data_IF_964216279371
#
_entry.id   IF_964216279371
#
_cell.length_a   1.000
_cell.length_b   1.000
_cell.length_c   1.000
_cell.angle_alpha   90.00
_cell.angle_beta   90.00
_cell.angle_gamma   90.00
#
_symmetry.space_group_name_H-M   'P 1'
#
loop_
_entity.id
_entity.type
_entity.pdbx_description
1 polymer ?
#
# COMPACT_ATOMS: atom_id res chain seq x y z
N UNK A 1 34.48 9.36 -23.44
CA UNK A 1 32.72 8.38 -23.68
C UNK A 1 31.55 9.29 -23.00
N UNK A 2 30.45 9.72 -23.16
CA UNK A 2 29.46 10.55 -22.83
C UNK A 2 28.57 9.73 -22.10
N UNK A 3 28.17 9.49 -20.45
CA UNK A 3 27.52 8.89 -19.84
C UNK A 3 26.15 9.70 -19.79
N UNK A 4 24.83 9.89 -19.99
CA UNK A 4 23.73 10.22 -20.22
C UNK A 4 22.78 9.64 -18.70
N UNK A 5 22.17 10.52 -17.88
CA UNK A 5 21.24 9.95 -17.03
C UNK A 5 19.67 10.72 -17.38
N UNK A 6 18.37 10.40 -17.56
CA UNK A 6 17.62 10.90 -17.99
C UNK A 6 16.59 11.38 -16.11
N UNK A 7 16.23 12.50 -16.32
CA UNK A 7 14.95 12.72 -14.59
C UNK A 7 15.23 13.87 -14.09
N UNK A 8 14.77 14.15 -13.14
CA UNK A 8 14.97 15.25 -12.65
C UNK A 8 15.31 15.47 -11.33
N UNK A 9 16.16 16.40 -10.87
CA UNK A 9 17.18 16.55 -9.53
C UNK A 9 16.03 16.70 -8.61
N UNK A 10 14.94 17.23 -8.36
CA UNK A 10 13.80 17.38 -7.48
C UNK A 10 13.32 15.37 -6.77
N UNK A 11 14.25 14.23 -7.92
CA UNK A 11 13.81 13.47 -7.61
C UNK A 11 14.74 12.98 -6.41
N UNK A 12 14.35 11.99 -5.20
CA UNK A 12 15.04 11.47 -4.24
C UNK A 12 16.37 10.29 -5.25
N UNK A 13 15.28 9.78 -5.89
CA UNK A 13 15.98 8.16 -6.82
C UNK A 13 17.26 8.77 -7.78
N UNK A 14 16.96 9.50 -8.82
CA UNK A 14 17.76 10.22 -9.16
C UNK A 14 19.01 10.67 -8.46
N UNK A 15 18.58 11.42 -7.70
CA UNK A 15 19.62 12.22 -6.64
C UNK A 15 20.91 11.40 -6.43
N UNK A 16 20.53 10.26 -6.00
CA UNK A 16 21.56 9.00 -5.62
C UNK A 16 22.27 8.89 -6.58
N UNK A 17 22.06 8.72 -7.56
CA UNK A 17 22.86 8.79 -9.24
C UNK A 17 23.68 9.68 -9.20
N UNK A 18 23.42 10.82 -9.19
CA UNK A 18 23.86 12.16 -9.22
C UNK A 18 25.39 11.76 -8.20
N UNK A 19 24.85 11.85 -6.33
CA UNK A 19 26.13 11.78 -5.89
C UNK A 19 26.95 10.45 -5.96
N UNK A 20 26.46 9.28 -6.16
CA UNK A 20 27.58 8.25 -6.55
C UNK A 20 28.24 8.52 -7.82
N UNK A 21 28.20 8.95 -8.89
CA UNK A 21 29.16 9.68 -9.75
C UNK A 21 30.04 10.11 -9.71
N UNK A 22 29.58 11.44 -8.81
CA UNK A 22 30.56 12.51 -8.53
C UNK A 22 31.36 12.06 -7.41
N UNK A 23 31.34 11.00 -6.28
CA UNK A 23 32.13 10.10 -5.47
C UNK A 23 32.69 9.64 -6.32
N UNK A 24 32.88 8.81 -7.23
CA UNK A 24 33.38 7.61 -8.33
C UNK A 24 33.99 8.67 -9.77
N UNK A 25 33.90 9.84 -10.08
CA UNK A 25 34.30 10.79 -10.89
C UNK A 25 33.52 10.40 -11.92
N UNK A 26 32.57 10.05 -12.07
CA UNK A 26 32.09 9.48 -13.26
C UNK A 26 31.32 11.01 -13.85
N UNK A 27 31.53 11.72 -15.39
CA UNK A 27 30.92 12.86 -15.87
C UNK A 27 29.35 12.11 -16.84
N UNK A 28 28.60 12.66 -16.04
CA UNK A 28 27.07 12.39 -16.54
C UNK A 28 26.49 13.42 -17.31
N UNK A 29 26.26 13.48 -18.31
CA UNK A 29 24.93 14.26 -18.77
C UNK A 29 23.66 14.40 -18.21
N UNK A 30 23.10 15.39 -17.88
CA UNK A 30 21.58 15.21 -17.28
C UNK A 30 20.75 15.55 -18.66
N UNK A 31 19.48 14.97 -19.07
CA UNK A 31 18.67 14.55 -19.83
C UNK A 31 17.62 15.19 -18.76
N UNK A 32 17.03 16.33 -18.71
CA UNK A 32 15.67 16.34 -18.07
C UNK A 32 14.20 15.79 -18.62
N UNK A 33 13.94 14.84 -17.89
CA UNK A 33 13.08 14.24 -18.30
C UNK A 33 11.76 13.90 -17.16
N UNK A 34 11.01 14.42 -17.38
CA UNK A 34 9.59 14.32 -16.61
C UNK A 34 9.05 12.52 -16.54
N UNK A 35 8.66 11.66 -15.19
CA UNK A 35 8.27 10.32 -15.75
C UNK A 35 6.32 10.68 -16.22
N UNK A 36 6.10 9.86 -17.36
CA UNK A 36 5.11 9.43 -17.97
C UNK A 36 4.98 10.79 -18.91
N UNK A 37 6.21 11.33 -19.23
CA UNK A 37 5.41 12.50 -20.59
C UNK A 37 5.65 11.27 -21.67
N UNK A 38 5.29 11.08 -22.08
CA UNK A 38 4.71 10.52 -23.19
C UNK A 38 5.89 9.94 -24.25
N UNK A 39 6.98 10.54 -24.20
CA UNK A 39 7.95 10.81 -24.75
C UNK A 39 8.51 9.50 -26.02
N UNK A 40 8.35 8.82 -26.65
CA UNK A 40 8.37 8.23 -27.52
C UNK A 40 9.80 7.26 -27.89
N UNK A 41 10.80 8.80 -27.64
CA UNK A 41 12.39 8.06 -28.40
C UNK A 41 12.71 7.13 -26.75
N UNK A 42 12.32 8.23 -25.46
CA UNK A 42 12.40 7.52 -23.94
C UNK A 42 11.68 6.04 -23.70
N UNK A 43 10.95 6.13 -24.14
CA UNK A 43 9.84 4.65 -24.16
C UNK A 43 10.68 3.24 -24.60
N UNK A 44 11.36 4.03 -26.62
CA UNK A 44 11.80 2.73 -27.35
C UNK A 44 13.33 2.63 -26.04
N UNK A 45 14.07 3.43 -25.88
CA UNK A 45 15.47 3.03 -25.53
C UNK A 45 15.41 2.33 -24.04
N UNK A 46 14.41 2.89 -23.22
CA UNK A 46 14.30 2.37 -21.80
C UNK A 46 12.83 1.77 -21.75
N UNK A 47 12.41 0.36 -22.32
CA UNK A 47 11.05 -0.22 -22.22
C UNK A 47 10.77 -0.62 -20.78
N UNK A 48 11.37 -1.23 -20.18
CA UNK A 48 11.44 -1.67 -18.36
C UNK A 48 11.50 -0.56 -17.82
N UNK A 49 11.38 0.57 -18.06
CA UNK A 49 10.85 1.83 -17.25
C UNK A 49 9.66 2.39 -17.41
N UNK A 50 9.10 1.89 -18.09
CA UNK A 50 7.31 2.31 -18.98
C UNK A 50 7.06 3.85 -18.29
N UNK A 51 8.05 4.35 -18.98
CA UNK A 51 8.01 5.88 -18.22
C UNK A 51 8.12 7.00 -17.37
N UNK A 52 8.97 5.67 -16.57
CA UNK A 52 9.72 6.30 -15.40
C UNK A 52 11.05 6.45 -14.91
N UNK A 53 11.41 7.28 -13.82
CA UNK A 53 12.75 7.88 -14.00
C UNK A 53 13.25 7.65 -12.76
N UNK A 54 14.57 7.53 -12.85
CA UNK A 54 15.84 7.27 -13.65
C UNK A 54 15.89 6.52 -14.39
N UNK A 55 16.62 7.09 -15.27
CA UNK A 55 17.02 5.76 -16.32
C UNK A 55 18.68 6.36 -16.81
N UNK A 56 19.37 5.17 -17.34
CA UNK A 56 20.67 5.68 -18.02
C UNK A 56 21.04 5.00 -19.00
N UNK A 57 22.12 5.88 -19.96
CA UNK A 57 22.23 5.40 -21.02
C UNK A 57 23.75 5.54 -20.88
N UNK A 58 25.10 4.37 -21.73
CA UNK A 58 26.31 4.45 -21.74
C UNK A 58 26.74 3.65 -23.03
N UNK A 59 27.89 3.35 -23.34
CA UNK A 59 28.35 2.59 -24.59
C UNK A 59 27.93 1.35 -24.40
N UNK A 60 27.23 1.13 -25.13
CA UNK A 60 26.54 -0.59 -25.15
C UNK A 60 25.33 -1.11 -24.17
N UNK A 61 25.21 0.18 -23.20
CA UNK A 61 24.13 0.17 -22.21
C UNK A 61 23.14 1.00 -22.42
N UNK A 62 21.65 0.70 -21.73
CA UNK A 62 20.86 1.14 -21.83
C UNK A 62 20.13 0.75 -20.39
N UNK A 63 19.85 1.32 -19.28
CA UNK A 63 19.37 0.85 -18.19
C UNK A 63 18.28 1.63 -17.04
N UNK A 64 17.32 1.00 -16.56
CA UNK A 64 16.58 1.50 -15.57
C UNK A 64 16.52 0.61 -14.61
N UNK A 65 15.42 1.57 -12.95
CA UNK A 65 16.05 1.07 -12.03
C UNK A 65 17.09 1.83 -11.10
N UNK A 66 16.40 2.64 -9.91
CA UNK A 66 17.86 4.12 -9.38
C UNK A 66 18.56 2.30 -9.12
N UNK A 67 18.42 1.56 -8.36
CA UNK A 67 19.76 0.82 -7.58
C UNK A 67 20.45 -0.10 -9.03
N UNK A 68 20.07 -0.52 -10.08
CA UNK A 68 21.10 -1.15 -10.75
C UNK A 68 21.79 0.12 -11.50
N UNK A 69 21.27 1.18 -11.70
CA UNK A 69 22.01 2.48 -12.14
C UNK A 69 22.83 3.39 -11.69
N UNK A 70 22.76 3.53 -9.85
CA UNK A 70 23.61 3.49 -9.14
C UNK A 70 25.20 2.92 -8.74
N UNK A 71 24.82 1.39 -8.88
CA UNK A 71 25.57 0.29 -8.74
C UNK A 71 26.61 0.41 -10.10
N UNK A 72 25.87 0.13 -11.33
CA UNK A 72 26.69 0.48 -12.21
C UNK A 72 27.55 1.96 -12.21
N UNK A 73 27.40 2.83 -12.17
CA UNK A 73 28.08 4.08 -11.84
C UNK A 73 28.89 3.43 -11.05
N UNK A 74 28.98 3.23 -9.80
CA UNK A 74 30.12 2.21 -8.55
C UNK A 74 30.99 1.51 -9.41
N UNK A 75 30.65 0.75 -10.26
CA UNK A 75 31.55 -0.04 -10.91
C UNK A 75 32.37 0.10 -11.97
N UNK A 76 31.88 1.18 -12.98
CA UNK A 76 33.12 2.18 -14.22
C UNK A 76 34.19 2.23 -13.28
N UNK A 77 34.09 2.93 -12.65
CA UNK A 77 35.76 3.47 -12.02
C UNK A 77 36.29 2.84 -11.03
N UNK A 78 35.29 2.54 -10.16
CA UNK A 78 35.24 1.85 -8.29
C UNK A 78 36.52 2.61 -7.62
N UNK A 79 36.48 3.70 -7.97
CA UNK A 79 37.49 4.96 -7.55
C UNK A 79 37.04 4.70 -5.55
N UNK A 80 35.93 4.56 -5.40
CA UNK A 80 35.89 4.72 -3.92
C UNK A 80 34.88 3.45 -3.33
N UNK A 81 34.99 3.40 -2.03
CA UNK A 81 34.30 1.74 -1.63
C UNK A 81 33.08 2.28 -1.34
N UNK A 82 31.89 2.93 -2.14
CA UNK A 82 30.58 2.92 -1.98
C UNK A 82 29.75 1.72 -1.94
N UNK A 83 30.18 0.41 -2.86
CA UNK A 83 29.64 -0.52 -2.62
C UNK A 83 30.32 -1.49 -1.90
N UNK A 84 31.17 -1.02 -0.57
CA UNK A 84 31.66 -2.39 0.55
C UNK A 84 33.02 -2.58 -0.17
N UNK A 85 33.82 -2.98 1.14
CA UNK A 85 35.47 -3.09 0.38
C UNK A 85 35.33 -4.94 0.37
N UNK A 86 34.55 -5.50 0.96
CA UNK A 86 34.46 -6.74 0.93
C UNK A 86 33.32 -7.71 0.55
N UNK A 87 33.36 -8.91 0.68
CA UNK A 87 32.30 -9.55 -0.44
C UNK A 87 31.01 -9.25 0.79
N UNK A 88 30.93 -9.63 2.08
CA UNK A 88 30.02 -9.29 2.72
C UNK A 88 29.60 -7.87 3.04
N UNK A 89 30.74 -7.24 3.08
CA UNK A 89 30.33 -5.68 2.82
C UNK A 89 29.24 -4.97 1.60
N UNK A 90 29.66 -6.11 0.57
CA UNK A 90 29.20 -5.69 -0.85
C UNK A 90 27.27 -5.76 -0.43
N UNK A 91 27.55 -7.41 -0.29
CA UNK A 91 26.38 -7.89 0.12
C UNK A 91 25.25 -6.72 0.90
N UNK A 92 26.11 -6.70 2.22
CA UNK A 92 25.29 -5.64 2.87
C UNK A 92 24.77 -4.23 2.58
N UNK A 93 25.63 -3.47 2.32
CA UNK A 93 25.33 -2.62 1.00
C UNK A 93 24.29 -2.50 0.30
N UNK A 94 24.36 -3.68 -0.77
CA UNK A 94 23.10 -3.88 -1.71
C UNK A 94 21.58 -4.39 -0.95
N UNK A 95 21.78 -5.14 0.15
CA UNK A 95 20.93 -5.14 0.92
C UNK A 95 19.90 -4.06 1.97
N UNK A 96 20.89 -3.09 2.14
CA UNK A 96 20.03 -1.73 2.41
C UNK A 96 19.63 -1.26 2.15
N UNK A 97 20.35 -0.88 0.23
CA UNK A 97 20.05 -0.44 -1.09
C UNK A 97 18.73 -0.43 -1.79
N UNK A 98 18.35 -2.12 -1.58
CA UNK A 98 17.25 -2.23 -1.65
C UNK A 98 16.27 -2.56 -0.48
N UNK A 99 16.07 -2.12 0.38
CA UNK A 99 15.16 -1.98 1.45
C UNK A 99 14.87 -0.96 1.29
N UNK A 100 15.56 -0.17 1.29
CA UNK A 100 15.62 1.50 1.66
C UNK A 100 14.64 2.08 0.16
N UNK A 101 15.32 1.27 -0.98
CA UNK A 101 14.76 1.94 -2.15
C UNK A 101 13.18 1.71 -2.33
N UNK A 102 12.97 0.05 -2.00
CA UNK A 102 11.56 -0.81 -2.13
C UNK A 102 11.00 -0.43 -0.75
N UNK A 103 11.43 -0.96 -0.06
CA UNK A 103 10.07 -0.84 1.55
C UNK A 103 9.71 0.52 2.18
N UNK A 104 11.20 1.07 2.38
CA UNK A 104 11.15 2.27 3.56
C UNK A 104 10.57 3.22 2.10
N UNK A 105 11.24 3.62 1.21
CA UNK A 105 10.35 4.85 0.24
C UNK A 105 9.27 4.68 -0.25
N UNK A 106 8.74 3.18 -0.42
CA UNK A 106 7.32 3.20 -0.45
C UNK A 106 6.34 3.51 0.31
N UNK A 107 6.72 3.09 1.65
CA UNK A 107 5.82 3.58 2.84
C UNK A 107 5.73 5.51 3.59
N UNK A 108 7.35 5.83 2.41
CA UNK A 108 7.38 7.09 2.50
C UNK A 108 6.45 8.23 1.94
N UNK A 109 6.37 7.21 0.43
CA UNK A 109 5.99 8.35 -0.41
C UNK A 109 4.29 7.98 -0.75
N UNK A 110 3.85 7.11 -0.34
CA UNK A 110 2.66 6.79 -0.15
C UNK A 110 2.02 7.50 1.00
N UNK A 111 2.89 8.08 1.70
CA UNK A 111 2.51 9.58 2.93
C UNK A 111 2.24 10.55 2.59
N UNK A 112 2.90 10.97 1.13
CA UNK A 112 2.76 12.25 0.22
C UNK A 112 2.66 12.40 -0.80
N UNK A 113 1.61 11.31 -1.70
CA UNK A 113 1.51 11.47 -3.24
C UNK A 113 0.56 12.01 -2.82
N UNK A 114 -0.62 12.12 -2.10
CA UNK A 114 -1.75 12.87 -2.10
C UNK A 114 -1.57 14.42 -1.63
N UNK A 115 -0.67 14.53 -0.97
CA UNK A 115 0.07 16.36 -0.77
C UNK A 115 0.61 16.21 -2.20
N UNK A 116 0.75 18.21 -1.93
CA UNK A 116 0.87 19.27 -3.32
C UNK A 116 2.87 18.37 -3.21
N UNK A 117 3.35 18.76 -4.27
CA UNK A 117 2.80 18.96 -5.20
C UNK A 117 1.83 17.69 -6.10
N UNK A 118 2.18 16.60 -5.65
CA UNK A 118 1.24 15.29 -6.44
C UNK A 118 -0.03 15.19 -6.76
N UNK A 119 -1.33 15.54 -5.49
CA UNK A 119 -2.69 15.49 -5.11
C UNK A 119 -3.07 14.54 -5.73
N UNK A 120 -2.40 12.93 -5.57
CA UNK A 120 -3.61 11.60 -5.49
C UNK A 120 -4.64 12.07 -4.76
N UNK A 121 -5.21 11.24 -4.87
CA UNK A 121 -6.62 10.75 -4.47
C UNK A 121 -6.12 10.08 -3.08
N UNK A 122 -7.06 10.46 -1.89
CA UNK A 122 -6.03 10.31 -0.77
C UNK A 122 -7.76 8.63 -0.12
N UNK A 123 -6.32 8.13 0.34
CA UNK A 123 -6.77 6.82 0.81
C UNK A 123 -6.51 6.67 2.21
N UNK A 124 -7.36 6.56 3.47
CA UNK A 124 -7.08 6.67 4.76
C UNK A 124 -6.50 5.74 4.90
N UNK A 125 -7.05 4.54 4.59
CA UNK A 125 -6.59 3.25 5.06
C UNK A 125 -5.17 2.78 4.48
N UNK A 126 -4.91 3.09 3.33
CA UNK A 126 -3.24 3.17 2.61
C UNK A 126 -2.15 3.65 2.90
N UNK A 127 -2.82 5.02 3.57
CA UNK A 127 -1.77 5.87 4.21
C UNK A 127 -1.48 5.35 5.76
N UNK A 128 -2.47 5.19 6.13
CA UNK A 128 -2.48 4.40 7.71
C UNK A 128 -1.55 2.88 7.86
N UNK A 129 -2.22 2.10 6.59
CA UNK A 129 -0.86 1.07 6.40
C UNK A 129 0.75 1.53 6.58
N UNK A 130 0.67 2.46 5.24
CA UNK A 130 2.31 3.16 4.59
C UNK A 130 2.87 3.93 6.44
N UNK A 131 2.21 4.52 7.04
CA UNK A 131 3.03 4.86 8.31
C UNK A 131 3.48 3.96 9.35
N UNK A 132 2.63 2.82 9.51
CA UNK A 132 2.94 1.65 10.15
C UNK A 132 4.38 0.68 9.76
N UNK A 133 4.11 0.63 8.22
CA UNK A 133 5.25 0.22 7.62
C UNK A 133 6.98 0.98 7.85
N UNK A 134 6.51 2.44 7.75
CA UNK A 134 7.46 3.27 7.74
C UNK A 134 7.51 3.14 8.91
N UNK A 135 7.14 3.82 9.96
CA UNK A 135 7.87 3.71 11.50
C UNK A 135 8.36 2.34 11.78
N UNK A 136 7.44 1.03 11.87
CA UNK A 136 8.53 -0.37 12.21
C UNK A 136 10.20 0.03 11.44
N UNK A 137 10.08 0.19 9.99
CA UNK A 137 11.49 0.63 9.16
C UNK A 137 12.36 1.25 9.94
N UNK A 138 11.64 2.68 10.17
CA UNK A 138 12.62 3.44 10.60
C UNK A 138 13.11 3.37 12.36
N UNK A 139 12.55 2.32 13.19
CA UNK A 139 12.71 2.22 14.36
C UNK A 139 13.68 1.21 13.84
N UNK A 140 13.62 -0.15 12.86
CA UNK A 140 14.72 -0.71 12.95
C UNK A 140 15.90 -0.05 12.77
N UNK A 141 16.14 0.97 11.60
CA UNK A 141 17.36 2.18 11.35
C UNK A 141 17.68 3.13 12.34
N UNK A 142 17.04 3.14 13.07
CA UNK A 142 17.16 4.00 13.98
C UNK A 142 18.04 3.38 15.37
N UNK A 143 17.48 2.17 15.72
CA UNK A 143 18.32 1.46 16.18
C UNK A 143 19.49 0.72 15.86
N UNK A 144 19.90 1.13 14.39
CA UNK A 144 20.99 0.30 14.03
C UNK A 144 22.44 1.54 14.19
N UNK A 145 21.66 2.27 13.83
CA UNK A 145 22.43 3.80 13.56
C UNK A 145 22.83 4.65 15.32
N UNK A 146 22.12 3.86 16.24
CA UNK A 146 22.75 3.91 17.51
C UNK A 146 24.12 4.03 18.13
N UNK A 147 24.70 2.80 17.29
CA UNK A 147 26.41 2.42 17.95
C UNK A 147 27.04 2.77 16.17
N UNK A 148 25.96 3.52 15.28
CA UNK A 148 26.87 3.66 14.17
C UNK A 148 27.07 4.86 13.54
N UNK A 149 28.20 5.33 12.44
CA UNK A 149 27.65 6.27 12.07
C UNK A 149 27.26 5.96 10.40
N UNK A 150 27.20 5.06 9.91
CA UNK A 150 27.06 4.77 8.31
C UNK A 150 26.57 3.05 9.02
N UNK A 151 25.09 3.17 7.56
CA UNK A 151 24.85 1.52 7.98
C UNK A 151 25.74 0.32 7.53
N UNK A 152 27.03 0.59 6.63
CA UNK A 152 27.77 -0.59 6.26
C UNK A 152 29.25 -0.11 7.12
N UNK A 153 29.74 -0.51 7.83
CA UNK A 153 31.28 -0.10 7.83
C UNK A 153 31.67 1.39 8.66
N UNK A 154 32.87 1.61 8.64
CA UNK A 154 32.92 3.07 9.17
C UNK A 154 33.22 3.80 8.03
N UNK A 155 32.45 3.76 6.35
CA UNK A 155 32.84 4.67 5.48
C UNK A 155 31.40 4.84 4.92
N UNK A 156 31.26 5.90 4.27
CA UNK A 156 30.14 6.32 3.25
C UNK A 156 30.25 5.25 2.34
N UNK A 157 28.95 4.80 2.53
CA UNK A 157 28.50 3.62 1.07
C UNK A 157 27.03 4.27 0.28
N UNK A 158 27.03 3.26 -0.91
CA UNK A 158 26.02 3.77 -1.78
C UNK A 158 23.75 3.67 -0.52
N UNK A 159 24.22 2.79 0.39
CA UNK A 159 23.57 2.86 1.37
C UNK A 159 22.92 3.75 1.67
N UNK A 160 23.83 4.75 2.56
CA UNK A 160 23.74 5.93 3.41
C UNK A 160 23.44 6.98 2.42
N UNK A 161 24.28 7.00 1.06
CA UNK A 161 23.73 8.24 -0.24
C UNK A 161 21.83 7.59 0.21
N UNK A 162 21.15 6.16 -0.33
CA UNK A 162 19.81 6.03 -0.53
C UNK A 162 18.87 6.78 0.80
N UNK A 163 19.29 5.95 2.31
CA UNK A 163 19.10 6.64 3.43
C UNK A 163 18.20 8.28 3.64
N UNK A 164 19.89 9.16 3.21
CA UNK A 164 19.70 10.32 3.55
C UNK A 164 18.68 10.93 2.31
N UNK A 165 19.30 10.57 0.86
CA UNK A 165 18.11 11.17 0.04
C UNK A 165 16.79 11.10 -0.17
N UNK A 166 16.18 10.04 0.20
CA UNK A 166 14.67 9.95 1.24
C UNK A 166 14.28 10.83 2.33
N UNK A 167 15.46 10.45 3.33
CA UNK A 167 15.13 11.25 4.63
C UNK A 167 15.11 12.48 3.98
N UNK A 168 16.03 13.16 3.83
CA UNK A 168 15.98 14.40 3.21
C UNK A 168 14.41 15.19 2.59
N UNK A 169 14.25 14.21 1.98
CA UNK A 169 12.69 14.30 1.09
C UNK A 169 11.52 14.54 1.67
N UNK A 170 11.75 13.13 3.06
CA UNK A 170 10.77 13.45 4.24
C UNK A 170 10.87 14.56 4.85
N UNK A 171 11.79 14.75 5.09
CA UNK A 171 11.71 16.19 5.99
C UNK A 171 10.84 17.28 5.35
N UNK A 172 11.08 17.46 4.13
CA UNK A 172 10.15 18.62 3.28
C UNK A 172 9.08 18.44 3.78
N UNK A 173 8.42 17.68 3.96
CA UNK A 173 6.53 17.01 4.01
C UNK A 173 5.98 16.52 5.04
N UNK A 174 6.45 15.30 5.73
CA UNK A 174 6.30 14.49 6.17
C UNK A 174 6.91 13.96 7.82
N UNK A 175 7.83 14.69 7.63
CA UNK A 175 8.68 14.35 8.78
C UNK A 175 8.96 15.57 9.41
N UNK A 176 8.12 15.51 10.86
CA UNK A 176 7.93 16.89 11.40
C UNK A 176 8.95 16.98 12.11
N UNK A 177 8.99 18.24 13.25
CA UNK A 177 9.86 18.25 14.45
C UNK A 177 9.80 17.20 15.38
N UNK A 178 8.16 16.72 15.86
CA UNK A 178 8.01 15.81 16.36
C UNK A 178 8.59 14.04 16.22
N UNK A 179 8.32 14.09 15.11
CA UNK A 179 8.72 12.72 14.28
C UNK A 179 10.87 12.87 14.65
N UNK A 180 11.27 13.91 14.06
CA UNK A 180 13.17 14.60 13.95
C UNK A 180 13.14 14.35 15.60
N UNK A 181 11.81 14.56 17.00
CA UNK A 181 12.65 14.42 17.91
C UNK A 181 13.16 12.55 18.35
N UNK A 182 12.14 11.93 18.07
CA UNK A 182 11.64 10.30 18.08
C UNK A 182 12.83 9.66 17.76
N UNK A 183 13.79 10.34 16.49
CA UNK A 183 14.27 9.86 15.73
C UNK A 183 15.83 10.38 15.25
N UNK A 184 16.92 10.25 16.58
CA UNK A 184 17.88 11.67 16.63
C UNK A 184 18.84 10.59 15.79
N UNK A 185 19.09 9.41 15.65
CA UNK A 185 19.95 9.00 15.30
C UNK A 185 19.78 9.00 13.79
N UNK A 186 18.74 8.84 12.88
CA UNK A 186 18.21 9.39 11.49
C UNK A 186 18.53 10.46 10.96
N UNK A 187 18.29 11.33 12.04
CA UNK A 187 18.62 12.90 11.66
C UNK A 187 19.69 13.23 11.48
N UNK A 188 20.30 12.80 12.43
CA UNK A 188 22.04 13.10 12.53
C UNK A 188 22.60 12.15 11.25
N UNK A 189 22.23 11.56 11.01
CA UNK A 189 22.70 10.59 10.11
C UNK A 189 22.31 11.10 8.58
N UNK A 190 21.27 11.41 8.47
CA UNK A 190 20.59 12.37 7.24
C UNK A 190 21.47 13.97 7.09
N UNK A 191 21.38 14.90 8.26
CA UNK A 191 22.20 15.56 7.88
C UNK A 191 23.79 15.48 7.81
N UNK A 192 24.60 14.39 8.43
CA UNK A 192 25.60 14.14 8.60
C UNK A 192 26.38 14.01 7.34
N UNK A 193 25.14 13.05 6.16
CA UNK A 193 25.52 13.18 4.75
C UNK A 193 24.77 14.30 3.71
N UNK A 194 23.79 14.66 3.96
CA UNK A 194 23.57 16.20 3.12
C UNK A 194 24.44 17.64 2.93
N UNK A 195 25.43 17.52 4.57
CA UNK A 195 26.37 18.13 4.29
C UNK A 195 27.87 17.25 3.26
N UNK A 196 27.92 16.39 3.13
CA UNK A 196 29.56 16.12 2.14
C UNK A 196 28.83 16.76 1.25
N UNK A 197 30.16 17.44 0.92
CA UNK A 197 30.54 17.92 -0.39
C UNK A 197 29.62 17.55 -1.71
N UNK A 198 29.73 16.63 -1.77
CA UNK A 198 29.24 15.76 -3.37
C UNK A 198 27.71 15.82 -2.89
N UNK A 199 27.15 15.16 -1.95
CA UNK A 199 25.74 15.40 -1.39
C UNK A 199 25.40 17.02 -1.89
N UNK A 200 26.06 17.82 -0.90
CA UNK A 200 25.28 19.03 -0.88
C UNK A 200 25.32 19.39 -2.11
N UNK A 201 26.59 19.59 -2.98
CA UNK A 201 26.55 19.95 -4.41
C UNK A 201 25.37 19.54 -5.81
N UNK A 202 24.92 18.49 -5.04
CA UNK A 202 23.80 18.02 -5.64
C UNK A 202 22.55 18.10 -5.12
N UNK A 203 22.23 18.21 -4.03
CA UNK A 203 21.47 19.04 -3.24
C UNK A 203 20.63 20.35 -3.53
N UNK A 204 21.94 21.30 -3.51
CA UNK A 204 21.55 22.60 -3.81
C UNK A 204 21.76 24.12 -2.82
N UNK A 205 21.25 23.43 -1.51
CA UNK A 205 20.35 24.17 -0.75
C UNK A 205 20.71 23.29 0.47
N UNK A 206 20.66 23.78 1.90
CA UNK A 206 20.59 23.11 3.30
C UNK A 206 19.29 22.38 3.34
N UNK A 207 19.10 20.97 3.90
CA UNK A 207 17.81 20.70 3.88
C UNK A 207 16.92 21.40 4.70
N UNK A 208 15.46 21.15 4.20
CA UNK A 208 13.98 22.04 5.06
C UNK A 208 13.76 21.30 5.49
N UNK A 209 13.44 21.54 7.11
CA UNK A 209 12.99 21.00 7.86
C UNK A 209 11.55 21.49 8.76
N UNK A 210 10.95 20.86 8.32
CA UNK A 210 9.27 21.41 8.59
C UNK A 210 8.71 21.54 10.32
N UNK A 211 8.47 22.07 10.88
CA UNK A 211 8.05 22.33 11.65
C UNK A 211 6.65 21.31 12.66
N UNK A 212 5.91 21.47 11.57
CA UNK A 212 4.72 20.62 11.21
C UNK A 212 4.62 19.92 10.41
N UNK A 213 4.09 18.26 9.52
CA UNK A 213 4.01 17.49 8.84
C UNK A 213 2.46 18.43 8.08
N UNK A 214 3.22 18.10 6.93
CA UNK A 214 1.58 18.83 5.70
C UNK A 214 0.79 17.75 5.98
N UNK A 215 -0.72 17.92 6.10
CA UNK A 215 -1.89 17.31 6.21
C UNK A 215 -2.71 17.22 5.00
N UNK A 216 -3.29 16.42 4.72
CA UNK A 216 -4.45 16.88 3.53
C UNK A 216 -5.57 17.66 4.01
N UNK A 217 -5.26 18.38 3.06
CA UNK A 217 -6.99 19.63 3.61
C UNK A 217 -7.80 19.01 2.67
N UNK A 218 -8.86 17.89 3.07
CA UNK A 218 -10.01 17.85 2.31
C UNK A 218 -10.23 18.98 1.82
N UNK A 219 -10.27 19.32 0.27
CA UNK A 219 -11.36 21.10 -0.27
C UNK A 219 -12.48 20.61 0.53
N UNK A 220 -12.90 21.55 0.96
CA UNK A 220 -14.27 21.66 1.54
C UNK A 220 -15.04 21.17 0.42
N UNK A 221 -15.00 20.95 -0.65
CA UNK A 221 -15.94 20.79 -1.47
C UNK A 221 -16.58 19.53 -2.40
N UNK A 222 -15.62 18.19 -1.45
CA UNK A 222 -16.11 16.99 -2.10
C UNK A 222 -15.85 15.68 -0.70
N UNK A 223 -15.90 16.49 0.55
CA UNK A 223 -16.51 15.74 1.81
C UNK A 223 -16.99 16.13 1.96
N UNK A 224 -18.27 15.68 2.69
CA UNK A 224 -19.04 16.00 3.71
C UNK A 224 -18.06 15.88 5.02
N UNK A 225 -18.12 17.55 5.53
CA UNK A 225 -17.04 17.36 7.09
C UNK A 225 -17.39 16.56 7.80
N UNK A 226 -16.25 15.39 7.82
CA UNK A 226 -16.18 15.51 9.53
C UNK A 226 -16.45 16.90 10.59
N UNK A 227 -17.96 17.12 10.32
CA UNK A 227 -18.58 17.94 11.39
C UNK A 227 -18.07 17.48 12.90
N UNK A 228 -17.75 18.98 13.26
CA UNK A 228 -17.80 18.85 15.02
C UNK A 228 -18.83 17.21 15.48
N UNK A 229 -18.13 16.79 16.38
CA UNK A 229 -19.18 16.02 16.65
C UNK A 229 -20.70 16.61 16.70
N UNK A 230 -21.75 16.18 15.58
CA UNK A 230 -22.95 16.34 15.14
C UNK A 230 -22.90 14.58 15.38
N UNK A 231 -24.16 14.40 16.27
CA UNK A 231 -24.28 12.53 17.06
C UNK A 231 -24.25 12.16 15.43
N UNK A 232 -22.93 10.99 15.64
CA UNK A 232 -23.07 9.99 14.05
C UNK A 232 -24.54 9.75 13.81
N UNK A 233 -24.82 9.96 12.62
CA UNK A 233 -26.14 9.88 12.45
C UNK A 233 -26.42 7.89 12.66
N UNK A 234 -27.25 8.07 13.81
CA UNK A 234 -26.99 6.48 14.25
C UNK A 234 -27.36 5.43 12.93
N UNK A 235 -26.48 4.16 13.15
CA UNK A 235 -26.23 3.67 11.96
C UNK A 235 -28.26 2.80 11.81
N UNK A 236 -28.43 2.75 10.91
CA UNK A 236 -30.31 2.27 10.72
C UNK A 236 -30.39 0.85 11.49
N UNK A 237 -29.26 0.27 11.68
CA UNK A 237 -29.26 -1.08 12.61
C UNK A 237 -29.61 -0.90 14.21
N UNK A 238 -29.08 0.34 14.56
CA UNK A 238 -29.16 0.84 16.03
C UNK A 238 -30.45 0.71 16.52
N UNK A 239 -31.65 1.25 15.43
CA UNK A 239 -32.87 0.83 16.27
C UNK A 239 -33.38 -0.73 16.56
N UNK A 240 -32.52 -1.65 16.21
CA UNK A 240 -32.49 -2.87 17.14
C UNK A 240 -31.96 -3.21 18.59
N UNK A 241 -31.18 -2.17 18.95
CA UNK A 241 -30.56 -2.37 20.34
C UNK A 241 -29.38 -3.25 20.34
N UNK A 242 -29.65 -3.86 21.83
CA UNK A 242 -27.77 -4.89 21.65
C UNK A 242 -28.94 -6.20 21.13
N UNK A 243 -28.11 -7.16 20.77
CA UNK A 243 -27.84 -8.75 20.58
C UNK A 243 -28.62 -9.34 22.11
N UNK A 244 -29.68 -9.74 21.96
CA UNK A 244 -30.09 -10.64 23.32
C UNK A 244 -29.40 -12.04 23.70
N UNK A 245 -29.70 -12.67 22.35
CA UNK A 245 -29.26 -14.36 22.65
C UNK A 245 -27.54 -15.01 21.54
N UNK A 246 -27.43 -14.29 20.96
CA UNK A 246 -26.43 -14.33 20.05
C UNK A 246 -24.81 -14.04 19.98
N UNK A 247 -23.86 -14.03 20.65
CA UNK A 247 -22.66 -13.35 20.47
C UNK A 247 -22.23 -13.38 19.15
N UNK A 248 -22.38 -12.49 18.40
CA UNK A 248 -21.54 -12.46 16.79
C UNK A 248 -20.78 -12.17 17.01
N UNK A 249 -19.97 -11.39 17.72
CA UNK A 249 -18.20 -11.14 17.88
C UNK A 249 -17.53 -12.81 18.06
N UNK A 250 -18.47 -13.80 18.93
CA UNK A 250 -17.99 -14.62 19.73
C UNK A 250 -17.65 -15.74 17.83
N UNK A 251 -18.67 -15.27 17.25
CA UNK A 251 -19.24 -16.56 15.86
C UNK A 251 -17.58 -15.92 15.14
N UNK A 252 -17.65 -14.69 14.65
CA UNK A 252 -16.58 -14.21 14.12
C UNK A 252 -14.88 -14.86 14.52
N UNK A 253 -15.23 -14.42 15.96
CA UNK A 253 -14.00 -15.41 16.20
C UNK A 253 -14.11 -17.12 15.79
N UNK A 254 -14.91 -17.58 16.61
CA UNK A 254 -14.77 -19.07 15.69
C UNK A 254 -14.38 -19.34 14.46
N UNK A 255 -15.64 -18.71 13.70
CA UNK A 255 -14.62 -18.43 12.06
C UNK A 255 -13.70 -18.86 12.02
N UNK A 256 -12.92 -17.55 12.29
CA UNK A 256 -11.11 -17.67 12.42
C UNK A 256 -10.33 -17.98 13.15
N UNK A 257 -10.62 -18.87 14.33
CA UNK A 257 -9.80 -19.78 14.92
C UNK A 257 -10.08 -21.31 15.30
N UNK A 258 -11.08 -21.73 14.86
CA UNK A 258 -11.67 -23.10 14.74
C UNK A 258 -11.70 -23.64 13.16
N UNK A 259 -11.40 -24.85 12.96
CA UNK A 259 -11.50 -25.83 11.54
C UNK A 259 -13.31 -25.32 11.50
N UNK A 260 -13.24 -24.95 9.83
CA UNK A 260 -14.95 -25.20 9.56
C UNK A 260 -16.19 -25.58 10.10
N UNK A 261 -15.70 -26.92 9.80
CA UNK A 261 -16.66 -27.87 9.87
C UNK A 261 -17.65 -27.95 11.73
N UNK A 262 -16.41 -27.13 12.35
CA UNK A 262 -16.69 -27.25 14.50
C UNK A 262 -16.81 -25.76 14.32
N UNK A 263 -16.80 -25.05 13.91
CA UNK A 263 -17.40 -23.40 13.38
C UNK A 263 -18.76 -23.22 13.28
N UNK A 264 -19.23 -24.43 11.96
CA UNK A 264 -20.49 -24.14 11.63
C UNK A 264 -21.39 -25.11 12.79
N UNK A 265 -21.10 -26.20 13.52
CA UNK A 265 -21.64 -26.73 14.24
C UNK A 265 -21.80 -25.96 15.40
N UNK A 266 -21.47 -25.06 15.93
CA UNK A 266 -21.45 -23.94 16.98
C UNK A 266 -22.54 -23.10 16.72
N UNK A 267 -22.45 -22.14 15.40
CA UNK A 267 -23.51 -21.78 14.45
C UNK A 267 -24.96 -22.42 14.53
N UNK A 268 -24.87 -23.35 14.68
CA UNK A 268 -26.28 -24.53 14.17
C UNK A 268 -26.95 -24.44 15.43
N UNK A 269 -25.80 -24.25 16.49
CA UNK A 269 -26.35 -24.61 18.24
C UNK A 269 -26.99 -23.20 18.96
N UNK A 270 -26.07 -22.58 18.33
CA UNK A 270 -26.33 -20.85 19.10
C UNK A 270 -26.81 -20.36 18.54
N UNK A 271 -27.70 -20.50 16.84
CA UNK A 271 -27.52 -18.93 16.12
C UNK A 271 -29.24 -18.64 16.61
N UNK A 272 -29.62 -17.35 16.81
CA UNK A 272 -31.18 -17.16 16.70
C UNK A 272 -31.36 -16.48 15.49
N UNK A 273 -32.42 -17.52 15.03
CA UNK A 273 -33.23 -17.39 13.53
C UNK A 273 -34.39 -15.70 13.81
N UNK A 274 -34.82 -15.78 15.19
CA UNK A 274 -35.34 -14.38 15.15
C UNK A 274 -34.91 -12.88 15.16
N UNK A 275 -33.37 -13.04 15.31
CA UNK A 275 -32.47 -11.66 15.40
C UNK A 275 -32.10 -11.73 13.86
N UNK A 276 -31.05 -12.93 13.88
CA UNK A 276 -30.87 -12.85 12.16
C UNK A 276 -31.18 -13.71 11.12
N UNK A 277 -31.05 -13.09 9.91
CA UNK A 277 -31.29 -13.47 8.49
C UNK A 277 -30.44 -14.13 8.04
N UNK A 278 -30.32 -14.66 6.86
CA UNK A 278 -29.24 -15.35 5.84
C UNK A 278 -30.11 -14.57 4.21
N UNK A 279 -28.57 -14.19 3.70
CA UNK A 279 -29.33 -13.26 2.05
C UNK A 279 -28.11 -14.28 0.96
N UNK A 280 -28.98 -14.59 0.20
CA UNK A 280 -27.84 -14.51 -0.98
C UNK A 280 -27.53 -13.07 -1.67
N UNK A 281 -26.58 -12.64 -1.89
CA UNK A 281 -25.61 -11.41 -2.84
C UNK A 281 -25.20 -11.91 -4.03
N UNK A 282 -25.89 -11.56 -5.33
CA UNK A 282 -25.02 -11.76 -6.80
C UNK A 282 -25.14 -10.68 -7.33
N UNK A 283 -24.05 -9.95 -8.14
CA UNK A 283 -23.52 -9.16 -8.67
C UNK A 283 -24.42 -9.02 -9.74
N UNK A 284 -25.25 -8.10 -10.08
CA UNK A 284 -26.04 -7.87 -11.17
C UNK A 284 -25.29 -8.06 -12.84
N UNK A 285 -24.01 -7.03 -12.81
CA UNK A 285 -23.37 -6.79 -14.10
C UNK A 285 -22.45 -7.63 -13.96
N UNK A 286 -22.66 -9.10 -13.94
CA UNK A 286 -21.48 -10.17 -14.91
C UNK A 286 -21.26 -10.68 -15.65
N UNK A 287 -21.62 -9.78 -16.83
CA UNK A 287 -21.16 -9.74 -18.05
C UNK A 287 -20.04 -8.89 -18.56
N UNK A 288 -19.86 -7.76 -17.75
CA UNK A 288 -18.77 -6.86 -17.25
C UNK A 288 -17.48 -7.27 -16.70
N UNK A 289 -17.48 -8.69 -16.71
CA UNK A 289 -16.15 -8.96 -15.75
C UNK A 289 -15.57 -9.33 -16.12
N UNK A 290 -14.14 -8.96 -16.46
CA UNK A 290 -13.38 -9.27 -17.21
C UNK A 290 -11.70 -9.88 -16.43
N UNK A 291 -11.06 -9.55 -15.75
CA UNK A 291 -10.12 -10.70 -14.85
C UNK A 291 -10.42 -10.81 -13.65
N UNK A 292 -10.26 -12.26 -13.51
CA UNK A 292 -10.65 -12.90 -11.66
C UNK A 292 -10.21 -11.82 -10.33
N UNK A 293 -8.80 -11.18 -10.75
CA UNK A 293 -8.53 -10.45 -9.57
C UNK A 293 -8.97 -9.18 -9.74
N UNK A 294 -9.92 -9.16 -10.79
CA UNK A 294 -10.34 -7.40 -10.81
C UNK A 294 -12.07 -7.81 -10.20
N UNK A 295 -12.18 -8.56 -10.62
CA UNK A 295 -13.56 -8.97 -9.76
C UNK A 295 -13.69 -9.54 -8.53
N UNK A 296 -11.99 -10.01 -7.98
CA UNK A 296 -12.31 -9.80 -6.51
C UNK A 296 -11.76 -8.26 -5.95
N UNK A 297 -10.96 -7.84 -6.78
CA UNK A 297 -10.98 -6.54 -6.49
C UNK A 297 -12.51 -5.03 -5.82
N UNK A 298 -13.25 -6.11 -6.91
CA UNK A 298 -14.92 -5.60 -6.68
C UNK A 298 -15.50 -5.65 -5.41
N UNK A 299 -14.99 -6.83 -4.98
CA UNK A 299 -15.96 -7.82 -4.29
C UNK A 299 -15.26 -6.83 -2.41
N UNK A 300 -13.82 -6.90 -2.76
CA UNK A 300 -13.31 -5.85 -1.79
C UNK A 300 -13.55 -4.79 -1.41
N UNK A 301 -13.93 -3.86 -2.67
CA UNK A 301 -14.26 -2.80 -2.60
C UNK A 301 -15.89 -2.63 -2.37
N UNK A 302 -16.49 -3.13 -2.73
CA UNK A 302 -17.93 -3.33 -1.83
C UNK A 302 -17.45 -3.91 0.17
N UNK A 303 -16.55 -4.46 0.44
CA UNK A 303 -17.20 -4.67 1.60
C UNK A 303 -16.30 -4.02 2.48
N UNK A 304 -15.39 -2.94 1.69
CA UNK A 304 -15.01 -1.89 2.46
C UNK A 304 -16.27 -0.83 2.81
N UNK A 305 -16.95 -0.73 1.39
CA UNK A 305 -18.08 0.60 2.18
C UNK A 305 -18.81 0.28 2.54
N UNK A 306 -19.18 -0.87 3.22
CA UNK A 306 -19.96 -2.25 3.98
C UNK A 306 -19.29 -1.90 5.64
N UNK A 307 -18.13 -1.49 5.65
CA UNK A 307 -17.62 -1.50 7.00
C UNK A 307 -18.38 -0.78 8.43
N UNK A 308 -19.31 0.34 8.04
CA UNK A 308 -20.22 0.92 9.08
C UNK A 308 -21.21 -0.58 9.36
N UNK A 309 -21.68 -0.87 8.88
CA UNK A 309 -22.14 -2.10 9.08
C UNK A 309 -21.61 -3.75 9.64
N UNK A 310 -20.22 -3.64 10.10
CA UNK A 310 -19.71 -4.73 10.60
C UNK A 310 -19.82 -5.28 11.83
N UNK A 311 -20.50 -4.15 12.48
CA UNK A 311 -21.38 -5.20 13.70
C UNK A 311 -22.39 -5.72 13.47
N UNK A 312 -23.24 -5.74 12.40
CA UNK A 312 -24.18 -6.72 11.87
C UNK A 312 -24.17 -7.13 10.75
N UNK A 313 -23.00 -7.36 10.27
CA UNK A 313 -22.99 -8.36 9.17
C UNK A 313 -21.81 -9.33 9.34
N UNK A 314 -21.93 -10.28 8.45
CA UNK A 314 -21.07 -11.69 8.62
C UNK A 314 -21.21 -12.06 7.15
N UNK A 315 -20.50 -12.28 6.37
CA UNK A 315 -20.38 -13.22 5.35
C UNK A 315 -19.23 -13.53 4.08
N UNK A 316 -19.07 -13.94 2.91
CA UNK A 316 -18.51 -13.85 2.20
C UNK A 316 -19.18 -13.97 0.34
N UNK A 317 -18.00 -13.11 -0.46
CA UNK A 317 -18.66 -13.45 -1.77
C UNK A 317 -17.47 -14.17 -2.40
N UNK A 318 -17.84 -15.27 -3.54
CA UNK A 318 -17.08 -15.50 -4.12
C UNK A 318 -16.93 -15.18 -5.75
N UNK A 319 -15.79 -15.29 -6.72
CA UNK A 319 -15.70 -14.95 -8.03
C UNK A 319 -15.93 -16.78 -8.78
N UNK A 320 -16.66 -17.13 -9.47
CA UNK A 320 -16.73 -18.44 -10.06
C UNK A 320 -16.92 -18.52 -11.16
N UNK A 321 -15.77 -18.86 -12.06
CA UNK A 321 -15.37 -18.87 -13.26
C UNK A 321 -14.31 -18.85 -13.98
N UNK A 322 -13.88 -18.29 -15.51
CA UNK A 322 -12.68 -17.64 -15.68
C UNK A 322 -12.53 -16.57 -15.89
N UNK A 323 -11.45 -16.08 -16.57
CA UNK A 323 -11.59 -14.60 -17.12
C UNK A 323 -12.35 -14.50 -18.13
N UNK A 324 -13.20 -13.31 -18.64
CA UNK A 324 -14.03 -13.12 -19.02
C UNK A 324 -15.98 -13.93 -19.51
N UNK A 325 -15.59 -14.44 -18.26
CA UNK A 325 -16.65 -15.31 -18.09
C UNK A 325 -16.65 -15.54 -16.55
N UNK A 326 -17.16 -14.96 -15.88
CA UNK A 326 -17.38 -15.24 -14.32
C UNK A 326 -18.27 -14.59 -13.45
N UNK A 327 -18.82 -14.71 -12.94
CA UNK A 327 -19.73 -14.51 -11.99
C UNK A 327 -19.83 -14.21 -10.42
N UNK A 328 -20.09 -13.06 -9.76
CA UNK A 328 -19.98 -13.02 -8.21
C UNK A 328 -21.22 -13.16 -7.73
N UNK A 329 -21.35 -13.83 -6.55
CA UNK A 329 -22.12 -14.29 -5.57
C UNK A 329 -21.33 -14.95 -3.85
N UNK A 330 -22.35 -14.59 -3.05
CA UNK A 330 -21.98 -14.56 -1.60
C UNK A 330 -23.04 -15.11 -0.77
N UNK A 331 -23.17 -15.29 0.09
CA UNK A 331 -24.15 -15.51 1.41
C UNK A 331 -23.67 -14.73 2.40
N UNK A 332 -24.34 -14.28 3.26
CA UNK A 332 -24.38 -13.49 4.39
C UNK A 332 -25.22 -13.37 5.54
N UNK A 333 -24.95 -13.56 6.51
CA UNK A 333 -25.63 -13.45 7.85
C UNK A 333 -25.62 -12.10 7.99
N UNK A 334 -26.92 -11.43 8.18
CA UNK A 334 -27.04 -10.01 9.29
C UNK A 334 -28.07 -10.13 10.61
N UNK A 335 -27.83 -8.99 10.72
CA UNK A 335 -28.97 -8.95 12.34
C UNK A 335 -29.91 -7.89 11.28
N UNK A 336 -31.27 -8.44 11.84
CA UNK A 336 -32.46 -8.10 11.58
C UNK A 336 -33.12 -9.07 10.23
N UNK A 337 -34.51 -9.05 10.48
CA UNK A 337 -35.53 -9.48 9.11
C UNK A 337 -34.69 -8.81 7.42
N UNK A 338 -34.45 -7.23 7.48
CA UNK A 338 -34.24 -6.89 6.28
C UNK A 338 -32.87 -6.26 6.37
N UNK A 339 -32.79 -6.58 4.94
CA UNK A 339 -31.78 -6.25 3.89
C UNK A 339 -30.69 -5.68 4.04
N UNK A 340 -31.71 -4.01 3.66
CA UNK A 340 -31.87 -2.99 3.58
C UNK A 340 -31.22 -2.21 4.28
N UNK A 341 -31.15 -1.76 5.55
CA UNK A 341 -30.54 -1.06 6.94
C UNK A 341 -28.66 -1.75 6.82
N UNK A 342 -28.60 -2.83 6.48
CA UNK A 342 -27.13 -3.35 6.89
C UNK A 342 -26.98 -3.06 5.24
N UNK A 343 -27.12 -2.87 4.16
CA UNK A 343 -26.50 -3.04 2.65
C UNK A 343 -26.35 -1.38 2.07
N UNK A 344 -27.39 -0.35 2.60
CA UNK A 344 -27.54 0.51 1.54
C UNK A 344 -26.21 1.64 2.16
N UNK A 345 -25.78 1.47 3.18
CA UNK A 345 -25.02 2.22 3.78
C UNK A 345 -23.76 2.49 2.16
N UNK A 346 -23.54 1.23 1.53
CA UNK A 346 -22.46 1.25 0.59
C UNK A 346 -23.37 1.74 -0.75
N UNK A 347 -22.50 2.78 -1.06
CA UNK A 347 -23.36 3.40 -2.18
C UNK A 347 -23.63 2.53 -3.54
N UNK A 348 -22.92 1.81 -3.57
CA UNK A 348 -23.34 0.44 -4.74
C UNK A 348 -23.96 -0.70 -4.67
N UNK A 349 -25.04 -0.76 -3.50
CA UNK A 349 -25.62 -1.63 -3.06
C UNK A 349 -26.73 -2.10 -3.75
N UNK A 350 -27.73 -0.99 -4.75
CA UNK A 350 -28.20 -1.42 -6.22
C UNK A 350 -27.24 -2.13 -7.43
N UNK A 351 -26.21 -2.31 -7.13
CA UNK A 351 -25.91 -3.41 -8.10
C UNK A 351 -26.03 -4.64 -7.90
N UNK A 352 -26.22 -4.83 -6.77
CA UNK A 352 -26.31 -6.15 -6.26
C UNK A 352 -28.30 -6.73 -5.83
N UNK A 353 -28.20 -7.92 -6.25
CA UNK A 353 -29.22 -8.93 -6.26
C UNK A 353 -29.32 -9.45 -4.99
N UNK A 354 -30.49 -9.16 -3.61
CA UNK A 354 -30.68 -10.10 -2.97
C UNK A 354 -31.53 -10.71 -2.64
N UNK A 355 -31.25 -12.21 -2.63
CA UNK A 355 -32.47 -13.22 -2.31
C UNK A 355 -32.24 -13.82 -0.65
N UNK A 356 -33.37 -13.59 -0.13
CA UNK A 356 -33.59 -14.26 1.12
C UNK A 356 -33.53 -15.71 1.37
N UNK A 357 -32.57 -16.41 2.57
CA UNK A 357 -31.90 -17.73 2.50
C UNK A 357 -32.90 -18.53 3.65
N UNK A 358 -33.40 -19.49 3.73
CA UNK A 358 -33.53 -20.17 4.86
C UNK A 358 -32.25 -21.35 5.52
N UNK A 359 -31.90 -20.59 6.55
CA UNK A 359 -31.04 -21.42 7.09
C UNK A 359 -30.45 -22.80 6.98
N UNK A 360 -32.32 -23.46 7.56
CA UNK A 360 -31.85 -24.92 7.52
C UNK A 360 -32.34 -25.73 6.17
N UNK A 361 -32.99 -24.92 5.43
CA UNK A 361 -33.09 -25.59 3.57
C UNK A 361 -31.81 -25.40 2.86
N UNK A 362 -31.11 -23.89 3.10
CA UNK A 362 -30.10 -23.82 2.13
C UNK A 362 -28.55 -24.03 3.04
N UNK A 363 -28.54 -24.20 3.93
CA UNK A 363 -27.74 -24.63 4.76
C UNK A 363 -26.04 -25.19 4.24
N UNK A 364 -26.52 -25.96 3.07
CA UNK A 364 -25.36 -26.68 2.47
C UNK A 364 -24.78 -25.22 0.94
N UNK A 365 -25.66 -24.50 1.07
CA UNK A 365 -24.94 -23.09 -0.12
C UNK A 365 -24.30 -22.23 0.66
N UNK A 366 -24.82 -22.09 2.16
CA UNK A 366 -24.55 -21.09 2.84
C UNK A 366 -22.91 -21.94 4.00
N UNK A 367 -22.75 -22.89 3.37
CA UNK A 367 -21.76 -23.70 4.27
C UNK A 367 -20.13 -23.94 3.03
N UNK A 368 -20.90 -24.05 1.53
CA UNK A 368 -20.20 -23.88 0.36
C UNK A 368 -19.44 -22.46 0.20
N UNK A 369 -20.48 -21.71 0.11
CA UNK A 369 -19.81 -20.27 0.06
C UNK A 369 -19.09 -19.32 1.38
N UNK A 370 -18.92 -20.54 2.54
CA UNK A 370 -17.76 -19.77 3.74
C UNK A 370 -16.92 -20.78 3.54
N UNK A 371 -16.60 -21.67 2.90
CA UNK A 371 -15.81 -22.98 3.09
C UNK A 371 -15.02 -22.87 1.80
N UNK A 372 -15.58 -22.21 0.33
CA UNK A 372 -14.60 -21.73 -0.37
C UNK A 372 -15.10 -23.03 -1.48
N UNK A 373 -15.88 -24.13 -1.10
CA UNK A 373 -16.35 -25.62 -1.95
C UNK A 373 -17.50 -25.63 -2.84
N UNK A 374 -18.23 -24.51 -3.59
CA UNK A 374 -19.32 -24.69 -3.96
C UNK A 374 -19.10 -24.10 -5.14
N UNK A 375 -20.10 -24.59 -5.94
CA UNK A 375 -20.49 -24.06 -7.32
C UNK A 375 -21.39 -22.98 -7.79
N UNK A 376 -21.20 -22.26 -8.66
CA UNK A 376 -22.31 -21.67 -8.82
C UNK A 376 -22.90 -21.51 -10.68
N UNK A 377 -23.66 -21.77 -10.83
CA UNK A 377 -24.51 -22.34 -12.65
C UNK A 377 -23.53 -22.84 -13.54
N UNK A 378 -22.83 -24.02 -12.13
CA UNK A 378 -21.63 -24.98 -12.58
C UNK A 378 -20.68 -24.26 -12.76
N UNK A 379 -19.92 -23.27 -12.66
CA UNK A 379 -18.80 -22.69 -12.68
C UNK A 379 -18.15 -22.83 -11.17
N UNK A 380 -16.83 -23.14 -11.46
CA UNK A 380 -16.18 -23.26 -9.73
C UNK A 380 -15.90 -22.22 -9.34
N UNK A 381 -15.50 -22.34 -8.05
CA UNK A 381 -14.74 -21.49 -7.20
C UNK A 381 -13.62 -20.68 -7.92
N UNK A 382 -13.26 -19.59 -7.86
CA UNK A 382 -11.76 -19.03 -8.42
C UNK A 382 -10.83 -18.06 -7.10
N UNK A 383 -12.24 -17.37 -6.90
CA UNK A 383 -11.26 -16.16 -5.90
C UNK A 383 -12.51 -15.89 -5.02
N UNK A 384 -12.10 -14.98 -4.11
CA UNK A 384 -13.01 -14.70 -2.95
C UNK A 384 -12.53 -13.71 -1.53
N UNK A 385 -13.62 -13.40 -0.94
CA UNK A 385 -13.71 -12.74 0.39
C UNK A 385 -14.52 -12.81 1.37
N UNK A 386 -13.45 -12.47 2.61
CA UNK A 386 -15.00 -12.57 3.95
C UNK A 386 -15.12 -11.04 4.36
N UNK A 387 -15.87 -10.96 4.57
CA UNK A 387 -16.37 -9.96 5.47
C UNK A 387 -16.76 -10.30 6.89
N UNK A 388 -15.81 -9.89 7.86
CA UNK A 388 -16.04 -10.24 9.08
C UNK A 388 -15.40 -9.22 10.29
#
# INVERSE_FOLDING_TARGET
MTYKIYGLKENPRFRVSLVAALYEGVDLEIRETRPNSGDTEYLALFPLARGKTPAFEGPGISISESVAISHYICSISNKTKLLGSSKEAAAEVLQWSLVINSDFVSSLFEQILFLPPFNLPYNKSSVSMAEKKFAELALIIEKHLQTRTFLVGERITLADIYLASYLVKGFEIVLDASWRACHPNLVRHALTMSHQPHFFSVLGKEPVLIEQKLVYAANDEEEPALAQEEPKAKHPCEALGPAKCFPFDEWKRKYSNSEFPEAMEWLEKNIDLSEYSFWRVTYKYNDELTQIFMSSNLIGGFHNRLEASRKYLFGSAGVYGKANASKIQGAYMIRGADHKPVFEVAPDWESYEFAPLDFKKDIDFIKGCWNWDNTFDGLEYSDGKVFK
#
